data_IF_334495629577
#
_entry.id   IF_334495629577
#
_cell.length_a   1.000
_cell.length_b   1.000
_cell.length_c   1.000
_cell.angle_alpha   90.00
_cell.angle_beta   90.00
_cell.angle_gamma   90.00
#
_symmetry.space_group_name_H-M   'P 1'
#
loop_
_entity.id
_entity.type
_entity.pdbx_description
1 polymer ?
#
# COMPACT_ATOMS: atom_id res chain seq x y z
N UNK A 1 29.64 -20.93 -6.93
CA UNK A 1 28.37 -21.29 -7.20
C UNK A 1 27.75 -20.43 -6.21
N UNK A 2 26.84 -19.38 -6.56
CA UNK A 2 25.95 -18.47 -5.97
C UNK A 2 24.73 -18.94 -6.69
N UNK A 3 23.94 -19.77 -5.80
CA UNK A 3 22.52 -20.24 -6.24
C UNK A 3 21.85 -19.30 -5.42
N UNK A 4 21.37 -18.49 -6.12
CA UNK A 4 20.73 -17.03 -5.90
C UNK A 4 19.01 -17.86 -6.19
N UNK A 5 18.68 -18.09 -4.92
CA UNK A 5 17.08 -18.27 -5.02
C UNK A 5 16.33 -17.43 -6.26
N UNK A 6 16.06 -19.07 -6.61
CA UNK A 6 15.06 -18.03 -7.95
C UNK A 6 13.99 -18.05 -7.17
N UNK A 7 13.52 -16.49 -7.93
CA UNK A 7 12.33 -15.69 -7.66
C UNK A 7 11.00 -16.83 -8.16
N UNK A 8 10.16 -17.50 -7.23
CA UNK A 8 9.47 -18.02 -7.69
C UNK A 8 8.43 -17.44 -8.47
N UNK A 9 8.24 -16.13 -9.07
CA UNK A 9 7.48 -15.07 -9.65
C UNK A 9 8.07 -15.55 -11.12
N UNK A 10 7.29 -15.58 -12.34
CA UNK A 10 7.72 -15.56 -14.06
C UNK A 10 8.16 -14.50 -13.76
N UNK A 11 9.32 -14.43 -15.10
CA UNK A 11 9.75 -13.47 -15.74
C UNK A 11 8.87 -12.11 -16.31
N UNK A 12 9.00 -10.76 -16.81
CA UNK A 12 7.88 -10.51 -17.44
C UNK A 12 7.05 -11.26 -18.59
N UNK A 13 8.27 -11.75 -19.59
CA UNK A 13 8.33 -11.93 -20.90
C UNK A 13 7.65 -13.54 -20.62
N UNK A 14 7.38 -14.41 -19.58
CA UNK A 14 6.86 -15.43 -19.62
C UNK A 14 5.77 -14.95 -19.11
N UNK A 15 5.23 -13.72 -18.29
CA UNK A 15 4.10 -13.39 -18.21
C UNK A 15 3.35 -12.51 -19.29
N UNK A 16 4.08 -12.18 -20.45
CA UNK A 16 3.53 -11.90 -21.15
C UNK A 16 3.12 -13.00 -22.33
N UNK A 17 3.86 -13.41 -22.60
CA UNK A 17 3.82 -14.47 -23.62
C UNK A 17 2.03 -15.44 -22.93
N UNK A 18 2.00 -16.14 -21.53
CA UNK A 18 0.93 -16.25 -20.96
C UNK A 18 -0.06 -15.31 -21.13
N UNK A 19 -0.24 -14.34 -21.38
CA UNK A 19 -1.24 -13.61 -21.54
C UNK A 19 -1.62 -13.04 -22.64
N UNK A 20 -0.90 -13.99 -24.14
CA UNK A 20 -1.30 -13.96 -24.84
C UNK A 20 -0.75 -12.43 -25.51
N UNK A 21 0.31 -12.10 -25.35
CA UNK A 21 0.47 -10.29 -25.40
C UNK A 21 2.48 -10.62 -26.27
N UNK A 22 1.98 -10.15 -28.26
CA UNK A 22 3.03 -10.37 -28.75
C UNK A 22 4.31 -9.68 -28.30
N UNK A 23 5.81 -9.83 -28.75
CA UNK A 23 6.86 -9.41 -28.52
C UNK A 23 7.05 -7.51 -28.76
N UNK A 24 6.40 -7.46 -29.93
CA UNK A 24 6.25 -6.33 -30.73
C UNK A 24 5.04 -5.02 -30.28
N UNK A 25 3.88 -5.88 -29.57
CA UNK A 25 3.30 -4.62 -28.96
C UNK A 25 3.23 -3.51 -28.14
N UNK A 26 2.36 -2.47 -28.83
CA UNK A 26 2.93 -1.47 -27.50
C UNK A 26 2.85 -1.19 -26.32
N UNK A 27 3.60 -0.78 -25.03
CA UNK A 27 3.93 -0.78 -24.09
C UNK A 27 2.26 -0.97 -23.69
N UNK A 28 1.29 0.31 -23.35
CA UNK A 28 0.28 0.86 -22.88
C UNK A 28 -0.60 -0.67 -23.20
N UNK A 29 -0.81 -1.42 -24.67
CA UNK A 29 -1.23 -2.06 -25.05
C UNK A 29 -1.28 -3.31 -24.12
N UNK A 30 0.34 -3.82 -24.14
CA UNK A 30 0.84 -4.97 -23.69
C UNK A 30 0.23 -4.88 -22.22
N UNK A 31 0.53 -3.75 -21.64
CA UNK A 31 0.37 -3.53 -19.55
C UNK A 31 -1.30 -3.99 -19.51
N UNK A 32 -1.77 -3.54 -20.47
CA UNK A 32 -3.56 -3.72 -20.57
C UNK A 32 -3.62 -5.03 -20.51
N UNK A 33 -3.32 -5.87 -21.25
CA UNK A 33 -3.76 -7.33 -21.22
C UNK A 33 -3.02 -7.92 -20.50
N UNK A 34 -1.96 -7.17 -19.79
CA UNK A 34 -1.14 -8.28 -19.06
C UNK A 34 -1.72 -7.69 -17.58
N UNK A 35 -2.64 -6.77 -17.36
CA UNK A 35 -3.12 -6.60 -16.36
C UNK A 35 -4.63 -7.10 -16.17
N UNK A 36 -5.49 -7.22 -17.07
CA UNK A 36 -6.57 -7.94 -17.49
C UNK A 36 -6.48 -9.38 -17.25
N UNK A 37 -5.10 -10.34 -17.71
CA UNK A 37 -4.82 -11.41 -17.01
C UNK A 37 -4.29 -11.86 -15.84
N UNK A 38 -3.64 -10.94 -15.03
CA UNK A 38 -3.02 -11.11 -13.39
C UNK A 38 -3.28 -10.22 -12.73
N UNK A 39 -4.52 -9.08 -13.28
CA UNK A 39 -4.77 -8.11 -11.90
C UNK A 39 -3.75 -7.43 -10.78
N UNK A 40 -3.91 -7.26 -9.76
CA UNK A 40 -2.94 -6.68 -8.72
C UNK A 40 -1.80 -7.29 -9.20
N UNK A 41 -0.98 -7.74 -9.62
CA UNK A 41 0.23 -8.37 -9.67
C UNK A 41 0.69 -7.69 -10.46
N UNK A 42 0.57 -7.36 -11.78
CA UNK A 42 0.71 -5.94 -12.97
C UNK A 42 0.17 -4.98 -12.40
N UNK A 43 1.53 -4.21 -11.77
CA UNK A 43 1.85 -3.18 -11.54
C UNK A 43 2.30 -1.92 -12.44
N UNK A 44 2.38 -0.70 -12.07
CA UNK A 44 3.08 0.22 -12.90
C UNK A 44 4.36 0.02 -13.20
N UNK A 45 4.98 -0.47 -12.60
CA UNK A 45 6.56 -0.78 -12.52
C UNK A 45 6.68 -1.75 -14.43
N UNK A 46 5.54 -2.93 -14.38
CA UNK A 46 5.58 -3.49 -15.36
C UNK A 46 5.58 -2.56 -17.05
N UNK A 47 4.47 -1.34 -16.82
CA UNK A 47 4.80 -0.33 -17.49
C UNK A 47 5.66 0.15 -18.07
N UNK A 48 6.82 -0.01 -16.81
CA UNK A 48 7.86 1.39 -16.79
C UNK A 48 8.96 0.23 -17.56
N UNK A 49 9.04 -0.89 -17.09
CA UNK A 49 9.52 -2.01 -18.01
C UNK A 49 9.28 -2.19 -19.33
N UNK A 50 8.27 -2.32 -19.70
CA UNK A 50 7.89 -2.51 -20.93
C UNK A 50 8.22 -1.15 -21.92
N UNK A 51 8.01 0.33 -21.33
CA UNK A 51 8.90 1.14 -21.81
C UNK A 51 10.72 1.06 -22.02
N UNK A 52 10.97 0.97 -20.96
CA UNK A 52 12.21 0.98 -20.85
C UNK A 52 13.53 0.11 -21.53
N UNK A 53 12.48 -0.94 -21.20
CA UNK A 53 13.46 -2.01 -22.39
C UNK A 53 13.44 -2.05 -23.77
N UNK A 54 12.85 -1.29 -24.60
CA UNK A 54 12.44 -0.29 -25.66
C UNK A 54 13.79 0.10 -25.99
N UNK A 55 14.02 0.59 -25.27
CA UNK A 55 15.64 1.96 -25.18
C UNK A 55 16.63 1.26 -24.79
N UNK A 56 16.96 -0.44 -24.30
CA UNK A 56 17.33 -1.12 -23.33
C UNK A 56 18.23 -0.21 -22.19
N UNK A 57 17.02 0.25 -21.63
CA UNK A 57 17.21 0.59 -20.12
C UNK A 57 16.87 -0.22 -19.18
N UNK A 58 17.11 -0.16 -17.82
CA UNK A 58 16.17 -0.58 -16.76
C UNK A 58 14.89 0.12 -16.50
N UNK A 59 14.16 -0.09 -15.53
CA UNK A 59 12.83 0.70 -15.63
C UNK A 59 13.52 1.61 -14.57
N UNK A 60 14.04 1.98 -13.71
CA UNK A 60 14.19 2.44 -12.56
C UNK A 60 15.27 3.97 -13.54
N UNK A 61 15.93 3.30 -14.30
CA UNK A 61 16.97 4.49 -15.08
C UNK A 61 15.88 5.46 -16.03
N UNK A 62 14.54 5.13 -16.33
CA UNK A 62 13.93 6.37 -16.91
C UNK A 62 13.76 7.52 -16.34
N UNK A 63 13.73 8.30 -16.60
CA UNK A 63 13.64 10.03 -16.08
C UNK A 63 12.07 10.00 -15.41
N UNK A 64 12.77 10.50 -14.24
CA UNK A 64 11.54 10.81 -12.92
C UNK A 64 10.08 11.34 -13.65
N UNK A 65 10.22 12.19 -14.45
CA UNK A 65 9.56 12.64 -15.02
C UNK A 65 8.37 12.24 -15.81
N UNK A 66 9.24 10.81 -16.32
CA UNK A 66 8.32 10.50 -17.39
C UNK A 66 7.80 9.44 -17.01
N UNK A 67 8.43 8.53 -15.95
CA UNK A 67 7.85 7.40 -14.52
C UNK A 67 6.39 8.18 -14.34
N UNK A 68 6.65 9.56 -13.76
CA UNK A 68 5.28 10.31 -13.37
C UNK A 68 4.18 10.20 -14.28
N UNK A 69 4.61 10.45 -15.98
CA UNK A 69 3.51 10.70 -16.94
C UNK A 69 3.25 8.90 -17.02
N UNK A 70 3.78 8.09 -17.03
CA UNK A 70 3.54 6.91 -17.36
C UNK A 70 2.27 5.89 -16.13
N UNK A 71 2.72 6.27 -15.02
CA UNK A 71 1.62 6.00 -13.70
C UNK A 71 0.43 6.60 -13.69
N UNK A 72 0.67 8.14 -14.09
CA UNK A 72 -0.60 8.87 -14.48
C UNK A 72 -1.45 8.64 -15.40
N UNK A 73 -1.24 8.04 -16.49
CA UNK A 73 -1.76 6.95 -17.93
C UNK A 73 -2.09 6.27 -17.59
N UNK A 74 -2.02 4.96 -16.58
CA UNK A 74 -2.15 4.17 -15.70
C UNK A 74 -3.36 3.66 -14.43
N UNK A 75 -3.06 5.07 -14.25
CA UNK A 75 -3.63 5.38 -12.55
C UNK A 75 -5.17 5.09 -12.36
N UNK A 76 -5.91 5.59 -13.25
CA UNK A 76 -7.70 5.39 -13.32
C UNK A 76 -7.73 3.74 -13.65
N UNK A 77 -7.04 2.90 -14.09
CA UNK A 77 -6.82 1.71 -14.09
C UNK A 77 -6.61 0.73 -12.81
N UNK A 78 -5.33 1.37 -12.19
CA UNK A 78 -4.98 0.63 -11.28
C UNK A 78 -5.59 0.58 -10.10
N UNK A 79 -6.33 2.02 -10.07
CA UNK A 79 -7.13 2.81 -8.97
C UNK A 79 -8.40 3.46 -9.23
N UNK A 80 -9.57 2.49 -9.50
CA UNK A 80 -10.68 3.22 -9.88
C UNK A 80 -11.27 3.78 -9.15
N UNK A 81 -11.82 5.35 -9.63
CA UNK A 81 -12.64 6.10 -8.35
C UNK A 81 -11.13 7.19 -8.14
N UNK A 82 -9.85 7.12 -8.17
CA UNK A 82 -9.17 7.70 -7.44
C UNK A 82 -9.14 8.94 -7.48
N UNK A 83 -9.13 9.72 -6.70
CA UNK A 83 -9.81 11.37 -6.36
C UNK A 83 -9.15 11.73 -5.36
N UNK A 84 -7.92 12.58 -5.97
CA UNK A 84 -7.32 13.70 -5.09
C UNK A 84 -8.00 15.19 -4.42
N UNK A 85 -8.08 15.34 -3.45
CA UNK A 85 -7.93 16.64 -3.00
C UNK A 85 -6.98 17.26 -3.35
N UNK A 86 -7.61 18.89 -3.69
CA UNK A 86 -7.43 19.79 -4.30
C UNK A 86 -6.42 20.50 -2.88
N UNK A 87 -5.58 21.01 -3.17
CA UNK A 87 -4.38 21.72 -2.12
C UNK A 87 -3.58 20.69 -1.01
N UNK A 88 -4.05 19.23 -1.47
CA UNK A 88 -3.34 18.58 -0.22
C UNK A 88 -2.21 17.96 -0.88
N UNK A 89 -1.40 18.61 -1.74
CA UNK A 89 0.04 18.18 -2.68
C UNK A 89 1.14 18.21 -1.57
N UNK A 90 2.17 18.11 -1.95
CA UNK A 90 3.37 18.05 -0.95
C UNK A 90 4.76 17.41 -2.16
N UNK A 91 5.83 18.36 -1.82
CA UNK A 91 6.59 18.57 -2.71
C UNK A 91 7.59 17.83 -2.00
N UNK A 92 7.85 17.28 -0.62
CA UNK A 92 8.90 16.54 -0.25
C UNK A 92 8.49 14.91 -0.33
N UNK A 93 9.62 14.11 -0.97
CA UNK A 93 9.34 12.65 -1.30
C UNK A 93 10.28 11.85 -0.86
N UNK A 94 11.34 11.82 -0.27
CA UNK A 94 11.93 10.92 0.14
C UNK A 94 11.52 9.83 1.39
N UNK A 95 12.20 8.64 0.43
CA UNK A 95 11.51 7.33 1.64
C UNK A 95 12.57 6.90 2.09
N UNK A 96 12.55 6.77 3.17
CA UNK A 96 13.29 6.35 4.23
C UNK A 96 12.86 5.17 5.18
N UNK A 97 13.44 4.03 4.99
CA UNK A 97 13.26 3.00 5.84
C UNK A 97 14.10 3.01 6.78
N UNK A 98 13.64 2.86 8.62
CA UNK A 98 14.61 2.72 9.63
C UNK A 98 13.93 1.59 10.23
N UNK A 99 15.18 1.08 10.87
CA UNK A 99 15.25 -0.14 11.99
C UNK A 99 13.25 -0.29 12.96
N UNK A 100 13.04 -1.10 13.65
CA UNK A 100 11.85 -0.72 14.24
C UNK A 100 12.44 0.17 15.74
N UNK A 101 11.13 0.68 15.65
CA UNK A 101 11.30 2.28 16.73
C UNK A 101 10.16 1.54 18.17
N UNK A 102 10.37 0.79 18.97
CA UNK A 102 9.82 0.12 20.16
C UNK A 102 8.72 1.31 20.53
N UNK A 103 8.64 2.88 20.55
CA UNK A 103 8.13 3.46 20.77
C UNK A 103 6.65 3.75 19.81
N UNK A 104 6.62 3.12 18.43
CA UNK A 104 5.66 2.97 17.46
C UNK A 104 4.11 2.64 18.29
N UNK A 105 4.42 1.84 19.14
CA UNK A 105 2.70 1.60 19.64
C UNK A 105 2.58 2.45 20.85
N UNK A 106 3.19 3.07 21.02
CA UNK A 106 3.09 4.49 21.84
C UNK A 106 2.84 5.76 21.17
N UNK A 107 3.24 5.68 20.33
CA UNK A 107 2.84 6.90 19.21
C UNK A 107 1.69 6.56 18.90
N UNK A 108 1.09 5.52 18.40
CA UNK A 108 -0.50 4.62 18.10
C UNK A 108 -0.97 5.23 18.66
N UNK A 109 -0.82 4.43 20.32
CA UNK A 109 -1.44 4.93 21.12
C UNK A 109 -2.10 6.15 21.40
N UNK A 110 -1.17 7.42 21.42
CA UNK A 110 -2.08 8.57 21.45
C UNK A 110 -2.25 9.22 20.13
N UNK A 111 -2.53 8.82 18.88
CA UNK A 111 -2.96 9.60 17.83
C UNK A 111 -4.28 8.09 18.07
N UNK A 112 -4.75 7.14 18.44
CA UNK A 112 -5.85 6.35 18.97
C UNK A 112 -6.94 7.01 19.04
N UNK A 113 -6.40 7.77 20.64
CA UNK A 113 -6.82 8.36 21.72
C UNK A 113 -7.26 9.57 21.23
N UNK A 114 -6.71 10.65 20.52
CA UNK A 114 -7.01 11.51 19.66
C UNK A 114 -8.21 11.54 18.87
N UNK A 115 -7.96 10.18 17.93
CA UNK A 115 -8.83 10.12 16.97
C UNK A 115 -10.45 9.34 17.24
N UNK A 116 -10.22 8.44 18.96
CA UNK A 116 -11.43 7.86 19.23
C UNK A 116 -12.13 9.14 19.90
N UNK A 117 -11.76 10.32 20.31
CA UNK A 117 -12.47 11.84 21.35
C UNK A 117 -13.05 12.42 19.78
N UNK A 118 -12.24 12.53 18.65
CA UNK A 118 -13.02 13.34 17.66
C UNK A 118 -14.37 12.91 17.01
N UNK A 119 -14.00 10.62 17.24
CA UNK A 119 -15.53 10.22 15.72
C UNK A 119 -16.02 9.92 17.00
N UNK A 120 -15.92 9.79 18.74
CA UNK A 120 -16.92 8.81 19.28
C UNK A 120 -17.52 7.56 18.46
N UNK A 121 -18.53 7.45 18.77
CA UNK A 121 -19.77 6.23 18.22
C UNK A 121 -19.93 6.08 16.37
N UNK A 122 -19.12 7.40 16.11
CA UNK A 122 -18.51 7.03 14.58
C UNK A 122 -17.57 6.03 14.09
N UNK A 123 -16.60 5.85 15.06
CA UNK A 123 -15.36 4.92 15.14
C UNK A 123 -16.13 3.78 15.32
N UNK A 124 -15.97 2.31 14.33
CA UNK A 124 -16.56 0.91 15.35
C UNK A 124 -15.69 0.73 15.48
N UNK A 125 -14.13 0.54 15.08
CA UNK A 125 -12.89 0.43 15.33
C UNK A 125 -11.70 1.37 14.85
N UNK A 126 -10.67 1.02 15.66
CA UNK A 126 -9.60 1.92 15.10
C UNK A 126 -8.06 1.09 15.67
N UNK A 127 -7.47 0.89 14.76
CA UNK A 127 -6.23 -0.03 14.65
C UNK A 127 -5.34 0.24 14.04
N UNK A 128 -4.03 -0.16 15.14
CA UNK A 128 -2.54 0.26 14.23
C UNK A 128 -2.55 -1.22 13.05
N UNK A 129 -2.13 -0.68 12.03
CA UNK A 129 -2.19 -1.39 10.44
C UNK A 129 -0.51 -0.97 10.18
N UNK A 130 -0.42 -1.53 8.71
CA UNK A 130 1.15 -1.33 8.68
C UNK A 130 2.16 -2.00 9.02
N UNK A 131 3.26 -1.48 8.79
CA UNK A 131 4.30 -2.38 9.33
C UNK A 131 4.56 -1.80 10.51
N UNK A 132 4.44 -0.49 10.68
CA UNK A 132 5.09 0.13 12.36
C UNK A 132 4.10 -0.72 13.80
N UNK A 133 2.85 -1.18 13.25
CA UNK A 133 2.33 -2.21 14.17
C UNK A 133 2.81 -4.00 14.11
N UNK A 134 3.81 -4.49 13.15
CA UNK A 134 4.56 -5.35 13.29
C UNK A 134 6.33 -5.42 14.67
N UNK A 135 5.83 -5.59 15.61
CA UNK A 135 7.53 -5.61 15.88
C UNK A 135 8.33 -6.40 15.21
N UNK A 136 9.53 -5.75 15.27
CA UNK A 136 10.95 -6.01 14.82
C UNK A 136 11.00 -5.20 13.14
N UNK A 137 9.94 -5.11 12.49
CA UNK A 137 9.99 -4.96 11.46
C UNK A 137 10.05 -3.71 11.09
N UNK A 138 11.26 -3.35 10.20
CA UNK A 138 11.88 -2.11 9.41
C UNK A 138 10.63 -1.35 8.49
N UNK A 139 10.52 -0.06 9.18
CA UNK A 139 9.47 0.87 8.58
C UNK A 139 10.08 2.04 8.18
N UNK A 140 9.14 3.14 7.45
CA UNK A 140 9.32 4.26 7.58
C UNK A 140 8.48 4.76 8.74
N UNK A 141 9.02 5.53 9.28
CA UNK A 141 8.39 5.89 10.61
C UNK A 141 7.51 6.57 10.59
N UNK A 142 6.43 6.62 10.04
CA UNK A 142 5.01 6.58 10.06
C UNK A 142 3.93 5.77 10.42
N UNK A 143 2.79 6.11 11.29
CA UNK A 143 1.96 5.13 12.25
C UNK A 143 0.86 5.02 10.94
N UNK A 144 0.64 3.89 10.90
CA UNK A 144 -0.72 3.36 9.59
C UNK A 144 -2.14 3.00 10.24
N UNK A 145 -3.03 4.28 10.45
CA UNK A 145 -4.16 3.59 11.39
C UNK A 145 -5.44 3.20 10.37
N UNK A 146 -5.91 2.00 10.78
CA UNK A 146 -7.34 1.41 10.00
C UNK A 146 -8.20 2.22 10.69
N UNK A 147 -9.74 3.24 10.23
CA UNK A 147 -10.17 3.66 11.03
C UNK A 147 -11.99 2.82 10.20
N UNK A 148 -12.59 1.86 10.60
CA UNK A 148 -13.62 1.32 10.32
C UNK A 148 -15.35 2.00 10.28
N UNK A 149 -15.55 2.37 10.06
CA UNK A 149 -16.87 3.58 9.40
C UNK A 149 -18.21 2.45 9.24
N UNK A 150 -19.38 2.67 9.68
CA UNK A 150 -20.30 2.23 9.74
C UNK A 150 -21.13 2.16 7.78
N UNK A 151 -20.87 3.34 7.42
CA UNK A 151 -20.93 4.01 5.45
C UNK A 151 -19.91 4.97 5.49
N UNK A 152 -19.03 4.22 4.70
CA UNK A 152 -17.21 4.95 3.54
C UNK A 152 -18.06 5.95 3.39
N UNK A 153 -19.34 6.07 2.39
CA UNK A 153 -19.00 6.94 1.55
C UNK A 153 -19.88 8.16 2.14
N UNK A 154 -20.76 8.13 3.28
CA UNK A 154 -20.96 9.50 4.23
C UNK A 154 -20.04 9.87 4.77
N UNK A 155 -18.86 10.70 3.95
CA UNK A 155 -17.86 11.71 5.10
C UNK A 155 -18.88 12.97 5.79
N UNK A 156 -19.90 13.37 5.77
CA UNK A 156 -20.22 14.10 6.75
C UNK A 156 -20.10 13.98 8.14
N UNK A 157 -20.11 12.33 8.11
CA UNK A 157 -19.88 11.90 9.64
C UNK A 157 -18.70 11.64 10.18
N UNK A 158 -17.81 11.42 9.55
CA UNK A 158 -16.36 11.24 9.81
C UNK A 158 -15.05 12.33 9.59
N UNK A 159 -15.04 12.90 8.40
CA UNK A 159 -14.26 13.76 7.45
C UNK A 159 -13.63 14.85 8.74
N UNK A 160 -14.76 15.56 8.76
CA UNK A 160 -14.47 17.12 9.71
C UNK A 160 -13.57 16.17 11.03
N UNK A 161 -14.35 15.62 11.63
CA UNK A 161 -14.04 14.89 13.14
C UNK A 161 -12.12 14.80 12.96
N UNK A 162 -12.16 13.81 11.73
CA UNK A 162 -10.65 13.35 11.82
C UNK A 162 -9.78 14.17 11.07
N UNK A 163 -9.94 15.89 10.58
CA UNK A 163 -9.38 17.12 10.23
C UNK A 163 -9.34 17.87 11.62
N UNK A 164 -10.22 17.42 12.32
CA UNK A 164 -9.87 18.26 13.74
C UNK A 164 -8.93 17.60 14.79
N UNK A 165 -8.38 16.18 14.39
CA UNK A 165 -7.15 15.73 15.13
C UNK A 165 -5.94 16.00 14.15
N UNK A 166 -5.90 16.94 13.42
CA UNK A 166 -4.61 17.34 12.34
C UNK A 166 -4.41 17.04 11.42
N UNK A 167 -5.21 16.16 11.53
CA UNK A 167 -5.16 15.31 9.51
C UNK A 167 -5.65 15.79 8.28
N UNK A 168 -5.47 15.84 7.23
CA UNK A 168 -6.20 16.31 6.11
C UNK A 168 -6.54 15.09 5.12
N UNK A 169 -7.88 15.16 4.30
CA UNK A 169 -8.11 14.24 3.21
C UNK A 169 -7.46 14.46 2.28
N UNK A 170 -6.57 13.72 1.69
CA UNK A 170 -5.79 13.45 0.62
C UNK A 170 -6.42 12.98 -0.68
N UNK A 171 -6.82 11.73 -0.99
CA UNK A 171 -7.40 11.28 -1.67
C UNK A 171 -8.78 9.74 -1.44
N UNK A 172 -9.60 9.43 -2.24
CA UNK A 172 -10.55 8.99 -2.23
C UNK A 172 -10.41 7.91 -3.28
N UNK A 173 -11.01 6.69 -2.81
CA UNK A 173 -10.72 5.80 -4.11
C UNK A 173 -12.54 5.11 -3.30
N UNK A 174 -12.59 3.52 -4.42
CA UNK A 174 -13.65 2.63 -3.83
C UNK A 174 -14.17 2.26 -2.05
N UNK A 175 -12.94 1.92 -1.90
CA UNK A 175 -12.49 1.10 -1.12
C UNK A 175 -12.28 1.68 0.34
N UNK A 176 -11.49 3.10 0.12
CA UNK A 176 -10.86 4.05 1.49
C UNK A 176 -10.90 5.29 1.21
N UNK A 177 -10.70 5.98 2.29
CA UNK A 177 -10.71 7.34 2.49
C UNK A 177 -9.24 7.89 2.76
N UNK A 178 -8.03 8.44 2.01
CA UNK A 178 -6.81 8.46 3.14
C UNK A 178 -6.92 9.77 3.26
N UNK A 179 -6.19 10.04 4.81
CA UNK A 179 -5.70 11.34 5.37
C UNK A 179 -4.37 11.20 5.63
N UNK A 180 -3.73 12.57 5.73
CA UNK A 180 -2.73 12.74 6.43
C UNK A 180 -2.48 14.27 7.08
N UNK A 181 -0.96 13.99 7.15
CA UNK A 181 -0.81 15.81 8.03
C UNK A 181 -0.62 16.44 6.98
N UNK A 182 -1.43 18.10 7.42
CA UNK A 182 -1.15 18.86 6.32
C UNK A 182 0.22 19.49 5.92
N UNK A 183 0.00 20.07 4.87
CA UNK A 183 1.24 20.91 4.57
C UNK A 183 2.32 21.28 5.53
N UNK A 184 3.62 20.94 5.45
CA UNK A 184 4.59 21.58 6.73
C UNK A 184 4.53 21.29 7.69
N UNK A 185 3.39 20.12 7.65
CA UNK A 185 3.71 19.28 9.70
C UNK A 185 4.13 18.04 9.11
N UNK A 186 5.14 17.13 9.76
CA UNK A 186 5.99 16.20 9.80
C UNK A 186 4.90 14.87 9.29
N UNK A 187 4.86 13.78 8.55
CA UNK A 187 4.47 12.81 8.37
C UNK A 187 3.92 11.79 8.91
N UNK A 188 4.40 11.88 10.34
CA UNK A 188 4.24 11.10 11.24
C UNK A 188 2.61 9.88 11.63
N UNK A 189 1.83 10.43 10.87
CA UNK A 189 0.84 9.30 10.53
C UNK A 189 0.28 9.12 9.24
N UNK A 190 -0.73 8.17 9.20
CA UNK A 190 -1.81 8.15 8.00
C UNK A 190 -2.70 7.76 8.40
N UNK A 191 -4.13 8.08 8.57
CA UNK A 191 -4.97 7.37 8.69
C UNK A 191 -5.77 6.97 7.37
N UNK A 192 -6.58 5.94 7.55
CA UNK A 192 -7.31 5.11 6.05
C UNK A 192 -8.70 4.48 6.82
N UNK A 193 -9.69 5.42 6.33
CA UNK A 193 -11.17 5.04 7.05
C UNK A 193 -11.29 3.71 5.64
N UNK A 194 -12.08 2.93 6.00
CA UNK A 194 -12.98 2.21 5.55
C UNK A 194 -13.82 1.50 5.83
N UNK A 195 -15.07 0.78 5.03
CA UNK A 195 -16.20 0.33 5.96
C UNK A 195 -16.26 -0.30 6.81
N UNK A 196 -16.58 -1.31 7.66
CA UNK A 196 -16.57 -2.05 8.51
C UNK A 196 -17.33 -3.28 8.32
N UNK A 197 -16.37 -4.33 8.23
CA UNK A 197 -16.37 -5.90 7.51
C UNK A 197 -15.85 -5.56 6.01
N UNK A 198 -15.48 -4.62 5.51
CA UNK A 198 -14.96 -4.34 3.47
C UNK A 198 -13.70 -5.57 3.79
N UNK A 199 -13.65 -5.63 2.57
CA UNK A 199 -12.19 -6.37 2.48
C UNK A 199 -10.67 -5.42 2.96
N UNK A 200 -11.50 -4.71 2.55
CA UNK A 200 -10.25 -3.47 2.88
C UNK A 200 -9.57 -3.55 4.80
N UNK A 201 -10.55 -3.21 5.52
CA UNK A 201 -10.92 -3.77 6.97
C UNK A 201 -9.67 -5.25 7.10
N UNK A 202 -10.36 -6.14 6.80
CA UNK A 202 -10.04 -7.68 6.99
C UNK A 202 -8.37 -7.73 6.17
N UNK A 203 -8.38 -7.28 5.21
CA UNK A 203 -6.57 -7.54 4.33
C UNK A 203 -5.66 -6.95 5.85
N UNK A 204 -6.02 -5.87 5.87
CA UNK A 204 -4.66 -5.04 6.49
C UNK A 204 -4.45 -5.27 8.15
N UNK A 205 -5.66 -6.09 8.65
CA UNK A 205 -5.67 -6.76 9.85
C UNK A 205 -5.75 -7.99 9.81
N UNK A 206 -5.29 -8.62 9.09
CA UNK A 206 -4.89 -10.46 8.55
C UNK A 206 -3.85 -10.07 8.24
N UNK A 207 -3.49 -9.03 7.22
CA UNK A 207 -1.72 -9.16 6.86
C UNK A 207 -0.89 -8.53 8.55
N UNK A 208 -1.44 -7.89 9.07
CA UNK A 208 -0.70 -7.38 10.66
C UNK A 208 -0.69 -8.66 11.06
N UNK A 209 -1.61 -9.17 11.56
CA UNK A 209 -2.09 -10.48 12.55
C UNK A 209 -0.72 -11.48 12.23
N UNK A 210 -0.86 -12.14 10.94
CA UNK A 210 -0.02 -13.05 9.93
C UNK A 210 1.19 -12.35 10.64
N UNK A 211 1.58 -11.71 10.08
CA UNK A 211 3.38 -11.04 10.12
C UNK A 211 3.60 -11.01 11.12
N UNK A 212 2.94 -10.81 12.77
CA UNK A 212 3.62 -11.17 13.81
C UNK A 212 3.82 -12.31 14.42
N UNK A 213 2.86 -13.44 13.80
CA UNK A 213 3.36 -14.21 13.88
C UNK A 213 3.90 -15.77 13.21
N UNK A 214 4.84 -15.01 11.60
CA UNK A 214 5.67 -15.87 10.82
C UNK A 214 6.78 -14.73 10.40
N UNK A 215 7.66 -15.14 11.30
CA UNK A 215 9.30 -14.25 11.08
C UNK A 215 9.70 -14.40 9.68
N UNK A 216 9.41 -15.61 8.85
CA UNK A 216 9.97 -15.41 7.46
C UNK A 216 8.99 -14.63 6.66
N UNK A 217 7.84 -14.47 6.70
CA UNK A 217 7.17 -13.83 6.04
C UNK A 217 7.31 -12.01 6.35
N UNK A 218 7.65 -12.04 7.27
CA UNK A 218 8.62 -10.31 8.16
C UNK A 218 9.58 -10.28 7.57
N UNK A 219 10.38 -11.00 7.16
CA UNK A 219 11.96 -11.24 7.04
C UNK A 219 11.90 -10.49 5.34
N UNK A 220 10.89 -11.93 4.65
CA UNK A 220 11.31 -11.63 2.93
C UNK A 220 9.95 -10.10 2.60
N UNK A 221 9.58 -9.20 3.58
CA UNK A 221 8.52 -8.58 3.10
C UNK A 221 9.50 -7.16 3.75
N UNK A 222 10.53 -7.19 4.83
CA UNK A 222 11.63 -6.65 5.11
C UNK A 222 12.69 -5.98 3.70
N UNK A 223 12.83 -7.51 3.62
CA UNK A 223 14.01 -7.65 2.07
C UNK A 223 13.53 -6.87 0.82
N UNK A 224 12.16 -6.93 0.85
CA UNK A 224 11.60 -6.48 -0.62
C UNK A 224 11.94 -4.75 -0.20
N UNK A 225 11.43 -4.22 1.09
CA UNK A 225 11.20 -2.73 1.31
C UNK A 225 12.41 -1.99 1.56
N UNK A 226 13.52 -2.85 1.71
CA UNK A 226 15.04 -2.26 1.69
C UNK A 226 15.58 -2.01 0.27
N UNK A 227 15.05 -3.02 -0.75
CA UNK A 227 15.43 -3.11 -1.96
C UNK A 227 14.74 -2.13 -2.60
N UNK A 228 12.97 -1.74 -2.60
CA UNK A 228 12.36 -0.83 -3.21
C UNK A 228 12.89 0.23 -2.54
N UNK A 229 13.34 0.07 -1.47
CA UNK A 229 13.63 1.91 -0.95
C UNK A 229 14.77 2.26 -1.53
N UNK A 230 15.49 1.93 -1.94
CA UNK A 230 17.30 1.82 -2.45
C UNK A 230 16.95 2.17 -4.24
N UNK A 231 15.90 1.28 -4.94
CA UNK A 231 15.85 1.42 -5.91
C UNK A 231 14.98 2.51 -6.72
N UNK A 232 14.14 2.96 -5.60
CA UNK A 232 12.67 3.73 -6.03
C UNK A 232 12.82 5.02 -5.07
N UNK A 233 13.71 5.57 -4.31
CA UNK A 233 14.09 6.41 -3.47
C UNK A 233 13.62 7.51 -4.30
N UNK A 234 13.52 7.93 -5.01
CA UNK A 234 12.79 9.32 -5.73
C UNK A 234 11.73 9.67 -6.60
N UNK A 235 10.83 7.61 -6.26
CA UNK A 235 9.50 7.39 -7.11
C UNK A 235 8.52 6.70 -6.19
N UNK A 236 7.56 7.30 -5.11
CA UNK A 236 6.98 6.50 -4.57
C UNK A 236 5.91 5.81 -4.95
N UNK A 237 5.64 6.17 -5.84
CA UNK A 237 4.36 5.15 -6.55
C UNK A 237 5.31 3.93 -7.12
N UNK A 238 6.38 4.17 -7.85
CA UNK A 238 7.32 2.65 -8.27
C UNK A 238 7.24 2.14 -6.91
N UNK A 239 7.93 2.53 -5.39
CA UNK A 239 8.03 2.20 -3.95
C UNK A 239 7.06 1.60 -3.78
N UNK A 240 6.05 2.11 -3.89
CA UNK A 240 4.48 1.38 -3.41
C UNK A 240 4.25 0.30 -3.93
N UNK A 241 4.14 0.25 -5.50
CA UNK A 241 4.16 -0.70 -5.95
C UNK A 241 5.07 -2.04 -6.37
N UNK A 242 6.47 -1.57 -6.02
CA UNK A 242 7.47 -2.67 -5.81
C UNK A 242 7.50 -4.05 -4.81
N UNK A 243 6.70 -3.53 -3.91
CA UNK A 243 6.12 -4.45 -3.01
C UNK A 243 4.81 -5.25 -3.47
N UNK A 244 4.27 -5.21 -4.30
CA UNK A 244 2.78 -5.75 -4.30
C UNK A 244 3.13 -7.51 -4.41
N UNK A 245 3.84 -7.97 -5.57
CA UNK A 245 4.15 -9.35 -5.17
C UNK A 245 3.97 -9.84 -4.16
N UNK A 246 5.13 -9.75 -3.01
CA UNK A 246 5.25 -10.14 -1.92
C UNK A 246 4.02 -10.25 -0.77
N UNK A 247 3.81 -8.55 -1.47
CA UNK A 247 2.04 -8.56 -0.58
C UNK A 247 1.18 -9.62 -0.18
N UNK A 248 0.92 -9.69 -2.18
CA UNK A 248 0.23 -11.07 -2.45
C UNK A 248 0.22 -12.14 -1.98
N UNK A 249 1.74 -12.45 -1.93
CA UNK A 249 1.88 -13.98 -1.65
C UNK A 249 2.21 -13.83 -0.12
N UNK A 250 2.32 -12.87 0.68
CA UNK A 250 2.08 -13.29 2.14
C UNK A 250 0.49 -13.32 2.20
N UNK A 251 -0.28 -12.38 1.50
CA UNK A 251 -1.77 -12.01 1.76
C UNK A 251 -2.05 -13.97 1.31
N UNK A 252 -1.82 -14.61 0.40
CA UNK A 252 -1.72 -15.40 0.30
C UNK A 252 -2.06 -16.90 1.20
N UNK A 253 -0.85 -16.34 1.88
CA UNK A 253 -0.34 -17.56 2.99
C UNK A 253 -0.75 -16.85 4.32
N UNK A 254 -1.33 -15.95 4.57
CA UNK A 254 -1.96 -15.58 5.04
C UNK A 254 -3.55 -16.01 5.54
N UNK A 255 -4.66 -16.23 4.19
CA UNK A 255 -5.88 -16.46 3.94
C UNK A 255 -5.65 -17.83 4.60
N UNK A 256 -4.80 -18.91 4.02
CA UNK A 256 -4.60 -20.39 4.49
C UNK A 256 -4.60 -20.64 6.10
N UNK A 257 -3.75 -19.21 6.52
CA UNK A 257 -3.45 -19.17 7.94
C UNK A 257 -4.44 -19.28 8.90
N UNK A 258 -5.14 -18.06 8.15
CA UNK A 258 -6.91 -17.85 8.93
C UNK A 258 -7.65 -18.74 8.87
N UNK A 259 -8.08 -19.63 7.82
CA UNK A 259 -8.64 -20.68 7.53
C UNK A 259 -7.99 -21.61 8.71
N UNK A 260 -7.09 -22.24 8.78
CA UNK A 260 -6.77 -22.62 9.59
C UNK A 260 -6.58 -22.36 11.07
N UNK A 261 -7.00 -21.18 11.55
CA UNK A 261 -7.04 -21.07 12.38
C UNK A 261 -8.44 -20.46 13.34
N UNK A 262 -9.36 -20.38 12.44
CA UNK A 262 -10.29 -19.23 12.18
C UNK A 262 -10.21 -17.83 12.71
N UNK A 263 -9.21 -17.75 12.38
CA UNK A 263 -8.83 -16.01 12.41
C UNK A 263 -10.03 -15.19 11.81
N UNK A 264 -10.92 -14.10 12.31
CA UNK A 264 -11.62 -13.42 11.99
C UNK A 264 -11.46 -12.07 12.31
N UNK A 265 -12.12 -11.18 11.79
CA UNK A 265 -12.19 -9.91 12.25
C UNK A 265 -13.14 -9.85 13.45
N UNK A 266 -12.84 -9.48 14.81
CA UNK A 266 -13.17 -9.72 15.88
C UNK A 266 -14.75 -8.57 15.53
N UNK A 267 -16.21 -8.92 16.30
CA UNK A 267 -17.28 -7.73 15.84
C UNK A 267 -16.95 -6.22 15.94
N UNK A 268 -17.31 -5.11 15.23
CA UNK A 268 -17.58 -4.25 16.28
C UNK A 268 -18.26 -3.68 17.64
N UNK A 269 -18.31 -2.83 17.94
CA UNK A 269 -18.93 -2.86 19.21
C UNK A 269 -20.33 -1.62 18.74
N UNK A 270 -21.46 -2.18 18.78
CA UNK A 270 -22.32 -0.84 18.66
C UNK A 270 -22.85 -0.05 19.93
#
# INVERSE_FOLDING_TARGET
>A
MHDAGSSAFPSLDARLAAAGVEPSAEPHAAWRRLRAAEGRRTTIIDLYELVARQRGLAAHQLPQAERVRLARSVMPIVWPGFARTEGSERQDFQVEVTAYDPCWPGRYRKWCDRLARELGDVALRIEHVGSTAVPGLPAKPTIDIQVSVADLDDETRYAANIERAGVQLRSRDCLHRFFRPYAGQPRDVHVHVCQAGSEWEREHLLFRDYLRGHADAADAYATVKRESARIWSDDRIAYTEAKTAVILDILAAAEAWATATAWAVAPTRR
#
